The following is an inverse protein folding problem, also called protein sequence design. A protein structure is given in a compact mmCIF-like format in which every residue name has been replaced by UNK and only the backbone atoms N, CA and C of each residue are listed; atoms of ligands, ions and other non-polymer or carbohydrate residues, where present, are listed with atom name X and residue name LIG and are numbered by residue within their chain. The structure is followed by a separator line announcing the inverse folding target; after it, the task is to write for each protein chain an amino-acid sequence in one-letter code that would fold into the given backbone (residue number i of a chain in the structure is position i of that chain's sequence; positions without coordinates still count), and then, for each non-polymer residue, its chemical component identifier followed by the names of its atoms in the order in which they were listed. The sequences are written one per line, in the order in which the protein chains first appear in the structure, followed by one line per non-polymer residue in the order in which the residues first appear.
data_IF_165261641320
#
_entry.id   IF_165261641320
#
_cell.length_a   1.000
_cell.length_b   1.000
_cell.length_c   1.000
_cell.angle_alpha   90.00
_cell.angle_beta   90.00
_cell.angle_gamma   90.00
#
_symmetry.space_group_name_H-M   'P 1'
#
loop_
_entity.id
_entity.type
_entity.pdbx_description
1 polymer ?
#
# COMPACT_ATOMS: atom_id res chain seq x y z
N UNK A 1 1.69 7.26 -9.50
CA UNK A 1 2.92 6.66 -8.81
C UNK A 1 3.90 6.65 -9.55
N UNK A 2 4.96 7.03 -8.59
CA UNK A 2 6.35 7.25 -9.69
C UNK A 2 6.88 5.77 -9.98
N UNK A 3 6.44 4.62 -9.28
CA UNK A 3 7.09 2.93 -9.57
C UNK A 3 6.46 2.49 -10.68
N UNK A 4 5.19 3.35 -11.10
CA UNK A 4 4.58 3.22 -12.77
C UNK A 4 5.12 3.43 -13.69
N UNK A 5 6.10 4.27 -13.50
CA UNK A 5 7.33 5.12 -14.71
C UNK A 5 8.35 4.20 -14.81
N UNK A 6 8.40 3.14 -14.24
CA UNK A 6 9.94 2.11 -14.77
C UNK A 6 9.10 1.24 -15.00
N UNK A 7 9.20 0.57 -16.37
CA UNK A 7 8.39 -0.40 -16.79
C UNK A 7 9.05 -2.11 -15.96
N UNK A 8 9.88 -2.16 -15.40
CA UNK A 8 10.52 -3.36 -14.74
C UNK A 8 10.05 -3.51 -13.61
N UNK A 9 9.12 -2.72 -12.78
CA UNK A 9 8.98 -2.76 -11.68
C UNK A 9 7.04 -2.42 -11.85
N UNK A 10 6.33 -1.66 -12.52
CA UNK A 10 5.25 -1.60 -13.48
C UNK A 10 4.41 -2.76 -13.22
N UNK A 11 4.98 -3.97 -13.79
CA UNK A 11 4.57 -5.39 -14.28
C UNK A 11 4.23 -6.19 -12.94
N UNK A 12 4.52 -5.44 -11.64
CA UNK A 12 3.93 -6.08 -10.61
C UNK A 12 3.23 -5.17 -9.64
N UNK A 13 2.36 -4.38 -10.04
CA UNK A 13 1.67 -2.80 -9.67
C UNK A 13 -0.05 -2.97 -10.36
N UNK A 14 -1.38 -3.55 -9.53
CA UNK A 14 -2.26 -3.01 -10.39
C UNK A 14 -2.20 -1.99 -10.12
N UNK A 15 -2.94 -1.18 -11.41
CA UNK A 15 -3.55 0.23 -11.35
C UNK A 15 -5.25 0.01 -11.23
N UNK A 16 -5.92 -0.81 -10.87
CA UNK A 16 -7.66 -1.07 -11.26
C UNK A 16 -8.09 -0.93 -9.77
N UNK A 17 -6.87 -1.91 -8.78
CA UNK A 17 -7.40 -1.62 -7.26
C UNK A 17 -8.38 -0.92 -6.43
N UNK A 18 -8.70 -1.28 -5.30
CA UNK A 18 -9.40 -0.40 -5.09
C UNK A 18 -8.40 0.31 -3.75
N UNK A 19 -7.68 -0.10 -3.30
CA UNK A 19 -7.15 0.84 -2.28
C UNK A 19 -5.80 0.92 -3.37
N UNK A 20 -5.93 2.43 -3.12
CA UNK A 20 -4.80 3.24 -3.57
C UNK A 20 -3.17 3.32 -2.84
N UNK A 21 -1.99 3.08 -3.40
CA UNK A 21 -0.51 3.70 -2.86
C UNK A 21 -0.30 4.42 -3.91
N UNK A 22 0.77 5.04 -2.97
CA UNK A 22 1.55 6.47 -3.49
C UNK A 22 2.89 6.11 -2.60
N UNK A 23 3.75 6.62 -3.73
CA UNK A 23 5.16 6.85 -3.33
C UNK A 23 5.47 8.40 -2.99
N UNK A 24 6.22 8.53 -2.44
CA UNK A 24 6.68 10.34 -2.26
C UNK A 24 7.12 10.83 -3.59
N UNK A 25 6.12 11.95 -3.90
CA UNK A 25 6.62 12.53 -5.12
C UNK A 25 8.00 12.95 -5.64
N UNK A 26 8.42 13.41 -4.28
CA UNK A 26 9.75 14.22 -4.08
C UNK A 26 10.63 13.38 -2.97
N UNK A 27 11.87 12.97 -3.67
CA UNK A 27 13.03 13.10 -2.57
C UNK A 27 13.39 14.25 -1.55
N UNK A 28 12.64 14.13 -0.52
CA UNK A 28 13.08 14.92 0.69
C UNK A 28 14.50 14.60 0.48
N UNK A 29 15.69 15.54 0.60
CA UNK A 29 17.15 15.22 0.91
C UNK A 29 17.69 14.17 1.32
N UNK A 30 17.24 14.21 2.73
CA UNK A 30 17.22 13.15 3.67
C UNK A 30 16.49 11.68 2.93
N UNK A 31 16.01 11.37 2.37
CA UNK A 31 16.04 9.72 1.92
C UNK A 31 16.89 9.74 0.56
N UNK A 32 17.17 10.78 -0.06
CA UNK A 32 18.46 10.57 -0.87
C UNK A 32 19.96 10.47 -0.09
N UNK A 33 20.11 10.80 0.84
CA UNK A 33 21.18 11.14 1.77
C UNK A 33 21.41 9.12 2.55
N UNK A 34 19.86 8.74 2.87
CA UNK A 34 19.38 7.53 3.30
C UNK A 34 19.97 6.62 2.29
N UNK A 35 19.58 6.47 1.08
CA UNK A 35 19.65 5.43 -0.12
C UNK A 35 21.68 5.34 -0.13
N UNK A 36 22.08 6.75 -0.14
CA UNK A 36 23.43 7.13 -0.72
C UNK A 36 24.49 6.41 0.97
N UNK A 37 24.00 6.35 1.95
CA UNK A 37 24.45 5.47 3.08
C UNK A 37 24.67 3.77 3.02
N UNK A 38 23.35 3.83 2.67
CA UNK A 38 22.98 2.03 2.07
C UNK A 38 24.05 1.75 0.99
N UNK A 39 24.28 2.69 -0.05
CA UNK A 39 24.96 2.16 -0.90
C UNK A 39 26.33 2.18 -0.59
N UNK A 40 27.12 3.04 0.19
CA UNK A 40 28.52 2.64 0.95
C UNK A 40 28.70 1.86 1.52
N UNK A 41 27.63 1.29 2.72
CA UNK A 41 27.71 -0.38 3.31
C UNK A 41 27.86 -1.27 2.29
N UNK A 42 27.29 -0.85 0.69
CA UNK A 42 26.78 -2.06 -0.62
C UNK A 42 25.68 -2.62 -0.38
N UNK A 43 24.98 -2.16 0.02
CA UNK A 43 23.58 -2.51 -0.29
C UNK A 43 23.21 -1.60 -2.11
N UNK A 44 22.00 -2.66 -2.49
CA UNK A 44 21.76 -2.33 -3.80
C UNK A 44 20.44 -1.53 -3.41
N UNK A 45 20.66 0.13 -4.49
CA UNK A 45 19.92 0.87 -4.57
C UNK A 45 18.57 0.01 -5.34
N UNK A 46 17.01 0.43 -4.96
CA UNK A 46 16.28 -0.34 -6.24
C UNK A 46 15.12 0.46 -6.10
N UNK A 47 14.91 0.97 -7.44
CA UNK A 47 13.63 1.49 -7.64
C UNK A 47 12.52 1.21 -6.99
N UNK A 48 12.47 -0.23 -6.94
CA UNK A 48 10.90 -0.99 -6.43
C UNK A 48 11.43 -1.63 -5.52
N UNK A 49 11.32 -2.07 -4.24
CA UNK A 49 11.38 -3.02 -3.21
C UNK A 49 10.09 -4.26 -2.90
N UNK A 50 9.42 -3.63 -3.91
CA UNK A 50 8.66 -4.92 -4.09
C UNK A 50 8.61 -6.05 -5.30
N UNK A 51 9.81 -5.19 -6.12
CA UNK A 51 10.00 -6.00 -6.95
C UNK A 51 10.83 -7.16 -6.27
N UNK A 52 10.16 -8.37 -7.08
CA UNK A 52 10.36 -9.94 -6.45
C UNK A 52 11.75 -10.43 -6.65
N UNK A 53 12.73 -9.93 -7.69
CA UNK A 53 13.87 -10.22 -8.54
C UNK A 53 14.68 -9.09 -7.70
N UNK A 54 14.53 -8.19 -7.31
CA UNK A 54 15.78 -7.86 -6.28
C UNK A 54 15.68 -7.44 -5.00
N UNK A 55 16.61 -7.38 -4.32
CA UNK A 55 16.76 -7.03 -2.62
C UNK A 55 17.84 -5.70 -2.63
N UNK A 56 16.90 -4.51 -2.06
CA UNK A 56 17.60 -3.26 -1.58
C UNK A 56 17.14 -1.88 -0.93
N UNK A 57 17.90 -1.03 -0.76
CA UNK A 57 17.06 -0.08 -0.76
C UNK A 57 16.12 0.15 -1.34
N UNK A 58 15.22 1.21 -1.30
CA UNK A 58 14.74 2.20 -1.79
C UNK A 58 13.28 2.73 -1.56
N UNK A 59 12.41 3.40 -2.59
CA UNK A 59 11.68 4.54 -2.19
C UNK A 59 10.73 2.99 -1.42
N UNK A 60 9.89 3.63 -0.67
CA UNK A 60 8.99 3.41 -0.03
C UNK A 60 7.67 3.75 -0.53
N UNK A 61 6.27 2.92 -0.56
CA UNK A 61 5.03 3.56 -0.68
C UNK A 61 4.42 3.27 0.26
N UNK A 62 3.48 3.75 0.20
CA UNK A 62 2.36 3.79 1.28
C UNK A 62 0.67 3.93 0.90
N UNK A 63 0.15 3.07 1.90
CA UNK A 63 -1.66 3.69 1.17
C UNK A 63 -2.08 4.93 1.97
N UNK A 64 -1.84 5.72 0.31
CA UNK A 64 -1.80 7.15 0.87
C UNK A 64 -2.40 7.37 -0.43
N UNK A 65 -3.76 8.31 -0.42
CA UNK A 65 -4.02 9.07 -1.44
C UNK A 65 -4.18 10.66 -1.10
N UNK A 66 -3.73 11.60 -1.63
CA UNK A 66 -3.97 13.04 -1.39
C UNK A 66 -3.61 13.51 -0.71
N UNK A 67 -2.23 13.04 -0.03
CA UNK A 67 -2.04 13.24 1.56
C UNK A 67 -2.49 12.17 2.72
N UNK A 68 -3.77 11.63 2.66
CA UNK A 68 -4.42 11.00 3.49
C UNK A 68 -4.57 9.80 3.76
N UNK A 69 -4.40 9.16 4.22
CA UNK A 69 -4.53 7.40 4.64
C UNK A 69 -5.43 6.87 3.76
N UNK A 70 -4.83 5.80 3.16
CA UNK A 70 -6.24 5.10 2.34
C UNK A 70 -6.54 4.02 3.16
N UNK A 71 -7.24 3.82 4.66
CA UNK A 71 -7.90 2.36 4.79
C UNK A 71 -8.67 1.51 4.09
N UNK A 72 -8.44 0.20 3.90
CA UNK A 72 -9.83 -0.12 4.02
C UNK A 72 -11.21 0.02 4.15
N UNK A 73 -11.83 0.77 5.04
CA UNK A 73 -12.62 1.59 5.39
C UNK A 73 -12.96 2.48 4.25
N UNK A 74 -12.22 3.42 4.21
CA UNK A 74 -12.19 4.30 3.40
C UNK A 74 -12.16 3.93 1.78
N UNK A 75 -11.21 2.66 1.23
CA UNK A 75 -10.98 2.39 0.23
C UNK A 75 -11.96 1.33 -0.29
N UNK A 76 -12.28 0.92 0.37
CA UNK A 76 -13.75 -0.36 0.16
C UNK A 76 -15.54 -0.37 0.70
N UNK A 77 -15.12 0.15 1.89
CA UNK A 77 -16.26 -0.19 2.77
C UNK A 77 -17.05 1.29 2.42
N UNK A 78 -16.44 2.45 2.19
CA UNK A 78 -17.55 3.71 2.27
C UNK A 78 -17.79 3.78 1.06
N UNK A 79 -17.33 3.52 -0.24
CA UNK A 79 -17.53 3.08 -1.34
C UNK A 79 -19.05 2.47 -1.64
N UNK A 80 -19.38 1.50 -0.71
CA UNK A 80 -20.53 0.85 -1.30
C UNK A 80 -21.39 0.98 0.06
N UNK A 81 -21.05 1.44 1.43
CA UNK A 81 -21.54 1.82 2.37
C UNK A 81 -23.01 2.87 2.41
N UNK A 82 -23.84 2.88 0.97
CA UNK A 82 -24.89 3.50 0.77
C UNK A 82 -25.76 2.06 0.16
N UNK A 83 -25.42 0.90 -0.31
CA UNK A 83 -26.10 0.08 -0.46
C UNK A 83 -27.04 -0.65 0.09
N UNK A 84 -28.22 -1.35 0.38
CA UNK A 84 -29.21 -1.71 0.84
C UNK A 84 -28.85 -2.98 1.51
N UNK A 85 -27.98 -3.79 1.10
CA UNK A 85 -27.42 -4.92 1.34
C UNK A 85 -26.31 -5.43 1.87
N UNK A 86 -25.34 -3.60 2.74
CA UNK A 86 -24.69 -3.75 3.12
C UNK A 86 -25.08 -3.23 4.83
N UNK A 87 -24.50 -4.24 5.84
CA UNK A 87 -24.67 -3.70 7.14
C UNK A 87 -23.49 -3.74 7.82
N UNK A 88 -23.25 -2.89 8.46
CA UNK A 88 -22.14 -2.48 9.53
C UNK A 88 -22.25 -1.83 11.09
N UNK A 89 -22.06 -2.54 11.78
CA UNK A 89 -22.20 -2.81 12.83
C UNK A 89 -20.88 -2.27 13.91
N UNK A 90 -20.38 -1.38 14.33
CA UNK A 90 -19.72 -1.24 15.00
C UNK A 90 -19.72 -1.23 16.84
N UNK A 91 -18.49 -1.46 17.76
CA UNK A 91 -18.66 -1.33 18.45
C UNK A 91 -18.91 -3.17 19.07
N UNK A 92 -19.29 -3.47 18.22
CA UNK A 92 -19.64 -5.46 18.79
C UNK A 92 -18.66 -5.92 18.48
N UNK A 93 -18.67 -6.75 19.35
CA UNK A 93 -17.37 -7.82 19.78
C UNK A 93 -17.82 -9.34 19.62
N UNK A 94 -17.67 -10.04 18.39
CA UNK A 94 -18.25 -11.35 18.22
C UNK A 94 -17.40 -12.05 19.82
N UNK A 95 -18.43 -12.64 20.12
CA UNK A 95 -18.20 -13.96 20.80
C UNK A 95 -18.40 -15.31 21.04
N UNK A 96 -19.32 -15.85 19.94
CA UNK A 96 -19.22 -17.16 19.48
C UNK A 96 -19.95 -17.24 18.11
N UNK A 97 -19.55 -18.71 17.67
CA UNK A 97 -20.22 -18.76 16.19
C UNK A 97 -21.32 -19.82 16.85
N UNK A 98 -22.88 -19.50 16.10
CA UNK A 98 -23.79 -20.38 16.68
C UNK A 98 -23.75 -21.69 15.15
N UNK A 99 -23.74 -22.97 16.08
CA UNK A 99 -23.54 -24.33 14.92
C UNK A 99 -24.49 -25.03 15.25
N UNK A 100 -25.64 -24.80 13.62
CA UNK A 100 -26.77 -25.99 13.98
C UNK A 100 -26.42 -27.03 12.83
N UNK A 101 -26.44 -28.14 13.93
CA UNK A 101 -26.45 -29.73 13.07
C UNK A 101 -27.96 -29.75 12.56
N UNK A 102 -27.96 -30.73 11.56
CA UNK A 102 -29.16 -31.04 10.91
C UNK A 102 -29.94 -31.99 11.82
#
# INVERSE_FOLDING_TARGET
QIILNYPSSAKYHGTEGEIEVAGLDRLNFDTAKILEAFSELGFNVVEDRNNPERIGAGHLSFTIKEGKRQSTVTAMLDKVAKQDNLFVVTNALVTKVLIQNE
#
